data_IF_745139261915
#
_entry.id   IF_745139261915
#
_cell.length_a   1.000
_cell.length_b   1.000
_cell.length_c   1.000
_cell.angle_alpha   90.00
_cell.angle_beta   90.00
_cell.angle_gamma   90.00
#
_symmetry.space_group_name_H-M   'P 1'
#
loop_
_entity.id
_entity.type
_entity.pdbx_description
1 polymer ?
#
# COMPACT_ATOMS: atom_id res chain seq x y z
N UNK A 1 2.72 -26.27 -0.71
CA UNK A 1 0.89 -25.61 -0.17
C UNK A 1 0.97 -24.00 -0.38
N UNK A 2 -0.42 -24.20 -0.98
CA UNK A 2 -0.49 -22.55 -2.09
C UNK A 2 -0.75 -21.41 -0.56
N UNK A 3 -0.08 -20.44 -0.57
CA UNK A 3 -0.68 -19.89 0.15
C UNK A 3 -1.71 -19.21 0.34
N UNK A 4 -2.68 -18.34 1.35
CA UNK A 4 -3.86 -17.92 1.35
C UNK A 4 -3.96 -17.18 0.65
N UNK A 5 -2.80 -15.87 0.28
CA UNK A 5 -2.75 -14.95 -0.26
C UNK A 5 -2.42 -15.36 -1.98
N UNK A 6 -1.89 -16.73 -2.45
CA UNK A 6 -1.90 -16.97 -3.90
C UNK A 6 -3.13 -17.32 -4.25
N UNK A 7 -4.09 -18.00 -3.35
CA UNK A 7 -5.74 -18.27 -3.71
C UNK A 7 -6.08 -17.29 -3.93
N UNK A 8 -6.58 -16.25 -3.37
CA UNK A 8 -7.01 -14.53 -3.41
C UNK A 8 -6.46 -14.16 -4.58
N UNK A 9 -4.99 -13.81 -4.84
CA UNK A 9 -4.80 -13.01 -6.05
C UNK A 9 -5.29 -13.84 -6.97
N UNK A 10 -4.62 -14.90 -7.20
CA UNK A 10 -5.45 -16.40 -8.55
C UNK A 10 -6.83 -15.74 -8.62
N UNK A 11 -8.24 -15.98 -7.53
CA UNK A 11 -9.52 -15.67 -7.87
C UNK A 11 -9.51 -14.18 -8.04
N UNK A 12 -8.81 -12.84 -7.69
CA UNK A 12 -9.00 -11.83 -8.48
C UNK A 12 -8.59 -11.80 -9.98
N UNK A 13 -7.20 -12.37 -9.98
CA UNK A 13 -6.92 -12.67 -11.29
C UNK A 13 -7.98 -13.04 -12.54
N UNK A 14 -8.58 -14.26 -11.89
CA UNK A 14 -9.45 -15.14 -12.97
C UNK A 14 -10.95 -14.03 -13.12
N UNK A 15 -11.10 -13.50 -12.14
CA UNK A 15 -12.47 -12.71 -11.74
C UNK A 15 -12.24 -11.17 -12.99
N UNK A 16 -11.30 -10.51 -13.12
CA UNK A 16 -10.76 -9.75 -13.93
C UNK A 16 -10.60 -9.92 -15.31
N UNK A 17 -10.31 -11.24 -15.80
CA UNK A 17 -9.98 -11.60 -16.43
C UNK A 17 -11.36 -11.93 -17.68
N UNK A 18 -12.21 -12.21 -16.85
CA UNK A 18 -13.18 -12.67 -17.47
C UNK A 18 -14.50 -11.56 -17.69
N UNK A 19 -14.00 -10.32 -16.51
CA UNK A 19 -14.88 -8.92 -17.02
C UNK A 19 -14.76 -8.58 -18.29
N UNK A 20 -13.14 -8.77 -18.55
CA UNK A 20 -12.72 -7.88 -19.45
C UNK A 20 -13.02 -8.93 -20.70
N UNK A 21 -13.63 -10.52 -20.90
CA UNK A 21 -13.65 -11.11 -21.65
C UNK A 21 -12.70 -11.83 -22.20
N UNK A 22 -11.74 -12.00 -21.94
CA UNK A 22 -10.28 -12.84 -22.17
C UNK A 22 -10.46 -14.41 -21.91
N UNK A 23 -9.68 -15.00 -22.62
CA UNK A 23 -9.75 -16.50 -22.49
C UNK A 23 -8.12 -16.29 -21.67
N UNK A 24 -8.12 -17.35 -21.30
CA UNK A 24 -6.71 -18.16 -20.58
C UNK A 24 -5.26 -17.66 -21.64
N UNK A 25 -5.44 -18.20 -22.97
CA UNK A 25 -4.60 -17.97 -24.19
C UNK A 25 -4.33 -16.47 -24.17
N UNK A 26 -5.32 -15.52 -24.68
CA UNK A 26 -5.73 -14.44 -24.49
C UNK A 26 -4.63 -13.33 -23.68
N UNK A 27 -5.24 -13.92 -21.91
CA UNK A 27 -3.89 -13.09 -21.32
C UNK A 27 -2.33 -13.95 -20.98
N UNK A 28 -2.14 -15.14 -21.28
CA UNK A 28 -1.34 -15.96 -21.50
C UNK A 28 -0.23 -15.21 -22.78
N UNK A 29 -0.88 -14.79 -23.63
CA UNK A 29 0.01 -14.04 -25.00
C UNK A 29 0.50 -12.39 -24.40
N UNK A 30 -0.47 -11.90 -23.91
CA UNK A 30 -0.25 -10.53 -23.35
C UNK A 30 1.01 -10.47 -22.68
N UNK A 31 0.86 -11.45 -21.86
CA UNK A 31 1.43 -11.48 -20.98
C UNK A 31 3.50 -12.31 -20.89
N UNK A 32 3.14 -12.78 -21.90
CA UNK A 32 4.32 -13.78 -22.56
C UNK A 32 4.56 -14.86 -21.90
N UNK A 33 3.46 -15.88 -20.98
CA UNK A 33 3.78 -17.28 -20.61
C UNK A 33 2.92 -18.22 -21.31
N UNK A 34 2.58 -19.28 -20.84
CA UNK A 34 1.82 -20.16 -21.60
C UNK A 34 0.47 -20.51 -20.79
N UNK A 35 -0.41 -20.44 -21.56
CA UNK A 35 -1.97 -20.84 -20.93
C UNK A 35 -1.84 -21.74 -19.58
N UNK A 36 -1.15 -22.54 -19.51
CA UNK A 36 -1.29 -23.56 -18.43
C UNK A 36 -0.34 -22.83 -17.53
N UNK A 37 0.06 -21.85 -17.39
CA UNK A 37 0.85 -20.79 -16.37
C UNK A 37 -0.14 -19.86 -15.81
N UNK A 38 -1.17 -19.57 -16.72
CA UNK A 38 -2.29 -18.51 -16.14
C UNK A 38 -3.19 -19.40 -15.52
N UNK A 39 -3.55 -20.56 -15.87
CA UNK A 39 -4.48 -21.72 -15.56
C UNK A 39 -3.77 -21.94 -13.66
N UNK A 40 -2.75 -22.07 -13.54
CA UNK A 40 -2.21 -22.52 -12.45
C UNK A 40 -2.03 -21.19 -11.48
N UNK A 41 -1.98 -20.19 -11.88
CA UNK A 41 -1.88 -19.01 -11.49
C UNK A 41 -3.90 -18.79 -10.77
N UNK A 42 -4.71 -18.64 -11.55
CA UNK A 42 -5.30 -18.38 -11.33
C UNK A 42 -6.17 -19.54 -10.09
N UNK A 43 -5.78 -21.00 -10.09
CA UNK A 43 -6.22 -21.55 -9.10
C UNK A 43 -4.71 -21.53 -7.81
N UNK A 44 -3.74 -20.57 -7.46
CA UNK A 44 -3.24 -20.54 -6.82
C UNK A 44 -2.07 -21.87 -6.21
N UNK A 45 -2.48 -22.31 -7.46
CA UNK A 45 -1.32 -23.96 -7.89
C UNK A 45 0.68 -23.71 -8.12
N UNK A 46 0.53 -22.13 -8.66
CA UNK A 46 2.13 -21.55 -8.68
C UNK A 46 1.73 -20.35 -7.81
N UNK A 47 2.38 -19.71 -7.14
CA UNK A 47 3.00 -18.48 -6.60
C UNK A 47 3.23 -17.63 -8.10
N UNK A 48 2.77 -16.25 -8.17
CA UNK A 48 3.25 -15.14 -9.01
C UNK A 48 3.98 -14.19 -8.63
N UNK A 49 5.39 -14.11 -9.49
CA UNK A 49 6.39 -12.87 -8.83
C UNK A 49 5.92 -12.31 -9.07
N UNK A 50 6.42 -10.95 -8.32
CA UNK A 50 6.69 -9.08 -8.38
C UNK A 50 6.64 -8.67 -9.85
N UNK A 51 7.29 -9.72 -10.96
CA UNK A 51 7.83 -8.85 -12.10
C UNK A 51 6.51 -9.33 -12.93
N UNK A 52 6.24 -10.90 -12.74
CA UNK A 52 4.92 -11.13 -13.65
C UNK A 52 2.87 -10.36 -12.68
N UNK A 53 3.39 -9.95 -11.34
CA UNK A 53 2.21 -9.62 -10.90
C UNK A 53 2.18 -7.81 -11.51
N UNK A 54 3.16 -7.26 -11.75
CA UNK A 54 2.87 -6.19 -12.35
C UNK A 54 2.58 -6.19 -14.30
N UNK A 55 3.46 -7.32 -14.75
CA UNK A 55 3.19 -7.65 -16.25
C UNK A 55 1.41 -7.84 -16.22
N UNK A 56 1.01 -8.36 -15.39
CA UNK A 56 -0.65 -8.98 -15.25
C UNK A 56 -1.78 -7.59 -14.96
N UNK A 57 -1.04 -6.65 -14.43
CA UNK A 57 -1.71 -5.75 -13.73
C UNK A 57 -1.89 -4.35 -15.10
N UNK A 58 -1.01 -4.95 -15.82
CA UNK A 58 -0.79 -3.95 -16.89
C UNK A 58 -1.60 -4.39 -17.80
N UNK A 59 -1.78 -6.09 -18.38
CA UNK A 59 -2.54 -6.74 -19.33
C UNK A 59 -4.27 -6.60 -19.04
N UNK A 60 -4.27 -6.03 -17.59
CA UNK A 60 -5.57 -6.42 -16.80
C UNK A 60 -6.51 -4.78 -17.04
N UNK A 61 -5.45 -3.66 -17.04
CA UNK A 61 -5.28 -2.23 -17.04
C UNK A 61 -6.02 -2.30 -15.88
N UNK A 62 -5.75 -2.60 -14.51
CA UNK A 62 -5.80 -2.81 -12.98
C UNK A 62 -4.23 -1.73 -12.01
N UNK A 63 -4.18 -1.14 -11.17
CA UNK A 63 -3.29 -1.28 -10.23
C UNK A 63 -2.67 -2.73 -9.86
N UNK A 64 -2.00 -2.74 -9.17
CA UNK A 64 -1.20 -4.13 -8.44
C UNK A 64 -1.70 -4.25 -6.71
N UNK A 65 -2.25 -3.13 -6.42
CA UNK A 65 -3.51 -3.59 -5.73
C UNK A 65 -3.89 -4.20 -5.32
N UNK A 66 -4.90 -4.29 -6.57
CA UNK A 66 -6.45 -4.65 -6.76
C UNK A 66 -6.05 -6.27 -6.70
N UNK A 67 -5.06 -6.57 -6.78
CA UNK A 67 -5.28 -8.31 -6.33
C UNK A 67 -5.03 -8.62 -5.00
N UNK A 68 -5.05 -7.55 -4.78
CA UNK A 68 -5.01 -7.70 -2.90
C UNK A 68 -6.09 -7.58 -2.01
N UNK A 69 -7.11 -6.45 -2.72
CA UNK A 69 -8.38 -5.87 -2.55
C UNK A 69 -8.90 -6.92 -1.65
N UNK A 70 -9.55 -6.60 -0.28
CA UNK A 70 -10.38 -7.81 0.79
C UNK A 70 -9.73 -8.39 1.27
N UNK A 71 -8.52 -8.87 1.02
CA UNK A 71 -7.82 -9.54 1.81
C UNK A 71 -7.39 -8.89 3.40
N UNK A 72 -7.72 -9.39 4.48
CA UNK A 72 -7.91 -8.80 5.55
C UNK A 72 -6.33 -8.59 5.85
N UNK A 73 -5.71 -7.60 6.32
CA UNK A 73 -4.59 -7.42 7.28
C UNK A 73 -4.77 -7.80 8.60
N UNK A 74 -4.34 -8.94 8.77
CA UNK A 74 -4.50 -9.66 10.39
C UNK A 74 -3.58 -8.98 11.33
N UNK A 75 -3.21 -7.85 10.93
CA UNK A 75 -2.60 -6.69 11.77
C UNK A 75 -2.83 -5.25 11.00
N UNK A 76 -3.42 -4.32 11.12
CA UNK A 76 -3.17 -2.75 10.40
C UNK A 76 -1.69 -2.84 11.09
N UNK A 77 -0.55 -2.72 10.67
CA UNK A 77 0.45 -2.24 10.26
C UNK A 77 -0.13 -0.79 9.63
N UNK A 78 0.27 -0.06 10.40
CA UNK A 78 -0.25 1.34 9.76
C UNK A 78 0.79 1.33 8.45
N UNK A 79 -0.25 1.63 7.56
CA UNK A 79 -0.09 1.88 6.00
C UNK A 79 0.78 3.06 5.52
N UNK A 80 1.92 2.99 5.73
CA UNK A 80 2.67 3.63 5.58
C UNK A 80 2.59 4.70 4.30
N UNK A 81 1.65 4.35 3.13
CA UNK A 81 1.90 4.88 2.02
C UNK A 81 0.23 5.23 1.48
N UNK A 82 -1.00 5.40 2.06
CA UNK A 82 -2.64 5.24 1.36
C UNK A 82 -2.78 6.14 2.20
N UNK A 83 -2.26 7.58 1.85
CA UNK A 83 -3.22 8.79 3.34
C UNK A 83 -4.96 9.18 2.16
N UNK A 84 -5.45 8.37 2.80
CA UNK A 84 -6.58 9.63 2.62
C UNK A 84 -8.41 9.05 3.46
N UNK A 85 -8.40 7.54 3.59
CA UNK A 85 -9.77 6.99 3.82
C UNK A 85 -9.79 6.82 5.17
N UNK A 86 -8.68 6.55 5.78
CA UNK A 86 -8.79 6.96 7.79
C UNK A 86 -9.19 7.89 8.50
N UNK A 87 -9.80 8.77 7.83
CA UNK A 87 -10.21 10.08 8.06
C UNK A 87 -10.93 10.64 9.20
N UNK A 88 -11.86 9.51 9.92
CA UNK A 88 -13.00 9.78 10.36
C UNK A 88 -12.70 9.45 12.32
N UNK A 89 -11.71 8.21 12.23
CA UNK A 89 -10.69 7.48 13.51
C UNK A 89 -9.79 8.40 14.85
N UNK A 90 -8.88 9.71 14.21
CA UNK A 90 -8.03 9.64 14.84
C UNK A 90 -8.22 11.31 14.39
N UNK A 91 -8.91 11.87 14.49
CA UNK A 91 -9.42 13.67 14.31
C UNK A 91 -8.82 14.14 15.43
N UNK A 92 -8.56 13.78 16.52
CA UNK A 92 -7.94 14.45 17.65
C UNK A 92 -6.55 14.02 18.22
N UNK A 93 -6.41 12.95 17.62
CA UNK A 93 -4.71 13.00 18.46
C UNK A 93 -3.28 13.30 17.29
N UNK A 94 -3.66 13.86 16.08
CA UNK A 94 -2.48 13.61 14.87
C UNK A 94 -2.87 15.30 14.03
N UNK A 95 -3.62 15.75 14.45
CA UNK A 95 -4.09 16.77 13.64
C UNK A 95 -2.87 18.04 13.80
N UNK A 96 -3.20 18.38 14.94
CA UNK A 96 -1.98 19.34 14.91
C UNK A 96 -0.49 19.36 14.89
N UNK A 97 -0.14 17.54 14.90
CA UNK A 97 1.06 17.96 14.10
C UNK A 97 1.49 17.14 12.91
N UNK A 98 0.10 16.78 11.91
CA UNK A 98 0.21 16.83 10.60
C UNK A 98 -0.11 18.55 9.88
N UNK A 99 -0.56 19.33 10.64
CA UNK A 99 -0.56 20.65 10.45
C UNK A 99 1.04 21.55 10.68
N UNK A 100 1.63 21.03 11.80
CA UNK A 100 2.65 21.33 12.00
C UNK A 100 3.75 20.93 10.66
N UNK A 101 3.83 19.96 10.28
CA UNK A 101 4.79 19.26 9.41
C UNK A 101 4.56 20.16 8.07
N UNK A 102 2.82 19.77 7.59
CA UNK A 102 2.76 20.87 6.34
C UNK A 102 2.94 22.08 6.31
N UNK A 103 3.30 22.77 7.48
CA UNK A 103 3.21 24.22 7.52
C UNK A 103 4.87 24.75 7.63
N UNK A 104 5.43 24.00 8.32
CA UNK A 104 7.13 23.46 8.20
C UNK A 104 7.45 23.41 6.90
N UNK A 105 6.85 22.47 5.42
CA UNK A 105 7.17 22.28 4.83
C UNK A 105 7.02 23.71 3.59
N UNK A 106 5.90 24.55 3.98
CA UNK A 106 5.72 26.19 3.49
C UNK A 106 6.63 26.54 3.65
N UNK A 107 7.61 26.73 4.88
CA UNK A 107 8.27 27.77 5.19
C UNK A 107 9.64 27.83 4.34
N UNK A 108 10.44 29.02 4.10
CA UNK A 108 11.86 28.72 3.67
C UNK A 108 12.79 28.72 4.33
N UNK A 109 13.89 27.93 4.43
CA UNK A 109 15.11 27.33 4.75
C UNK A 109 15.05 28.26 6.49
N UNK A 110 15.70 29.31 6.30
CA UNK A 110 15.95 30.03 7.56
C UNK A 110 14.82 30.16 8.72
N UNK A 111 13.68 30.37 8.41
CA UNK A 111 12.58 29.58 9.07
C UNK A 111 12.37 28.27 9.24
N UNK A 112 12.61 27.45 9.38
CA UNK A 112 12.18 26.34 9.42
C UNK A 112 13.81 25.67 10.40
N UNK A 113 14.96 25.94 10.06
CA UNK A 113 16.12 26.02 11.14
C UNK A 113 15.47 26.80 12.81
N UNK A 114 15.16 27.66 12.61
CA UNK A 114 14.30 28.94 14.10
C UNK A 114 13.38 27.86 14.14
N UNK A 115 12.47 26.96 13.95
CA UNK A 115 11.46 26.11 14.44
C UNK A 115 12.27 24.57 14.82
N UNK A 116 13.26 24.86 14.12
CA UNK A 116 13.60 23.02 14.54
C UNK A 116 14.56 23.33 16.02
N UNK A 117 15.30 24.80 15.75
CA UNK A 117 16.41 25.01 17.37
C UNK A 117 14.81 25.09 18.22
N UNK A 118 13.87 25.78 18.10
CA UNK A 118 12.78 26.23 18.98
C UNK A 118 12.11 24.48 19.87
N UNK A 119 12.19 24.09 18.92
CA UNK A 119 11.26 22.44 19.17
C UNK A 119 12.52 21.55 20.27
N UNK A 120 13.86 21.49 19.30
CA UNK A 120 14.95 21.24 20.46
C UNK A 120 15.07 21.69 22.11
N UNK A 121 15.12 22.80 21.79
CA UNK A 121 15.33 23.99 23.09
C UNK A 121 13.73 23.22 23.91
N UNK A 122 12.63 23.28 23.54
CA UNK A 122 11.43 22.78 24.73
C UNK A 122 11.49 21.22 24.70
N UNK A 123 12.41 20.22 24.33
CA UNK A 123 12.86 18.90 24.64
C UNK A 123 13.61 18.80 25.78
N UNK A 124 14.63 19.99 26.64
CA UNK A 124 15.01 20.25 27.04
C UNK A 124 13.83 20.35 29.19
N UNK A 125 13.40 21.02 28.78
CA UNK A 125 12.05 21.50 29.72
C UNK A 125 11.21 20.48 30.41
N UNK A 126 11.10 19.53 29.73
CA UNK A 126 10.64 18.13 29.28
C UNK A 126 11.07 17.62 30.79
N UNK A 127 12.13 17.25 30.99
CA UNK A 127 13.45 16.62 31.38
C UNK A 127 13.24 16.98 32.92
N UNK A 128 12.74 18.38 32.96
CA UNK A 128 13.40 19.14 34.44
C UNK A 128 12.00 18.60 35.95
N UNK A 129 10.31 18.45 35.49
CA UNK A 129 9.47 17.67 36.32
C UNK A 129 8.96 16.79 36.54
N UNK A 130 10.31 16.12 37.20
CA UNK A 130 9.95 14.60 37.83
C UNK A 130 11.01 14.23 39.27
N UNK A 131 11.42 15.63 39.50
CA UNK A 131 12.26 15.25 40.79
C UNK A 131 11.73 16.61 42.24
N UNK A 132 10.35 15.72 42.53
CA UNK A 132 9.85 16.29 44.21
C UNK A 132 9.14 14.98 44.49
#
# INVERSE_FOLDING_TARGET
>A
MADETDLHVGKRLRRRRRLLGMTQQDLAGQVGVRFQQIQKYECGANRITASRLFDLSRALNVSVQYFFDGMAVANPMPNAANDAEQMEGDILSQKETLELVRAYYRLGERPRKRLLELAKALEGDNTSSGAA
#
